data_IF_583142734928
#
_entry.id   IF_583142734928
#
_cell.length_a   1.000
_cell.length_b   1.000
_cell.length_c   1.000
_cell.angle_alpha   90.00
_cell.angle_beta   90.00
_cell.angle_gamma   90.00
#
_symmetry.space_group_name_H-M   'P 1'
#
loop_
_entity.id
_entity.type
_entity.pdbx_description
1 polymer ?
#
# COMPACT_ATOMS: atom_id res chain seq x y z
N UNK A 1 11.30 7.91 0.28
CA UNK A 1 11.10 6.34 -0.24
C UNK A 1 11.92 5.44 1.22
N UNK A 2 12.30 6.38 2.34
CA UNK A 2 12.64 5.46 3.73
C UNK A 2 11.02 4.67 4.09
N UNK A 3 9.83 5.57 3.74
CA UNK A 3 8.96 5.02 4.62
C UNK A 3 8.05 4.00 3.61
N UNK A 4 8.05 3.58 2.50
CA UNK A 4 8.05 1.91 1.57
C UNK A 4 9.24 1.12 2.03
N UNK A 5 10.33 1.44 2.17
CA UNK A 5 11.35 0.41 2.87
C UNK A 5 10.79 -0.45 4.09
N UNK A 6 9.82 1.09 4.83
CA UNK A 6 9.95 1.02 6.56
C UNK A 6 8.53 -0.25 6.29
N UNK A 7 7.79 -0.25 5.70
CA UNK A 7 6.89 -0.73 4.88
C UNK A 7 6.67 -2.11 4.86
N UNK A 8 7.74 -2.23 3.97
CA UNK A 8 7.85 -3.63 3.51
C UNK A 8 8.49 -4.34 4.68
N UNK A 9 9.42 -3.77 6.01
CA UNK A 9 9.22 -4.11 6.92
C UNK A 9 8.03 -4.99 7.84
N UNK A 10 6.88 -3.89 8.08
CA UNK A 10 5.84 -4.55 8.54
C UNK A 10 4.74 -5.73 7.77
N UNK A 11 5.10 -5.36 6.16
CA UNK A 11 4.13 -6.33 5.31
C UNK A 11 5.64 -7.18 4.84
N UNK A 12 5.57 -8.58 5.48
CA UNK A 12 6.25 -9.42 4.83
C UNK A 12 5.61 -10.41 3.79
N UNK A 13 4.91 -10.67 3.03
CA UNK A 13 4.39 -10.48 2.11
C UNK A 13 4.59 -9.34 1.02
N UNK A 14 5.06 -8.17 1.35
CA UNK A 14 4.92 -7.05 0.50
C UNK A 14 6.12 -7.39 -0.43
N UNK A 15 6.91 -6.76 -1.79
CA UNK A 15 7.86 -7.15 -2.20
C UNK A 15 7.82 -5.55 -3.21
N UNK A 16 9.38 -5.09 -1.91
CA UNK A 16 9.79 -3.70 -2.70
C UNK A 16 10.49 -3.67 -3.71
N UNK A 17 9.98 -2.94 -5.10
CA UNK A 17 10.61 -2.68 -6.45
C UNK A 17 11.70 -1.62 -6.91
N UNK A 18 11.82 -0.98 -5.60
CA UNK A 18 13.01 0.24 -5.47
C UNK A 18 11.81 1.35 -6.21
N UNK A 19 10.55 1.68 -6.45
CA UNK A 19 10.15 2.85 -6.43
C UNK A 19 8.34 2.73 -6.00
N UNK A 20 7.89 1.63 -5.83
CA UNK A 20 6.64 0.94 -5.33
C UNK A 20 7.03 -0.28 -4.20
N UNK A 21 5.93 -0.39 -2.90
CA UNK A 21 5.64 -1.48 -2.63
C UNK A 21 4.69 -2.05 -3.21
N UNK A 22 4.38 -3.81 -3.85
CA UNK A 22 3.81 -3.92 -4.26
C UNK A 22 3.42 -5.82 -3.78
N UNK A 23 1.90 -5.62 -3.24
CA UNK A 23 1.47 -6.91 -2.85
C UNK A 23 1.08 -8.16 -3.59
N UNK A 24 1.00 -9.11 -3.45
CA UNK A 24 0.59 -9.75 -4.49
C UNK A 24 0.07 -11.50 -3.93
N UNK A 25 -1.37 -11.59 -4.13
CA UNK A 25 -2.15 -12.91 -3.12
C UNK A 25 -2.64 -13.44 -4.31
N UNK A 26 -3.49 -14.23 -4.29
CA UNK A 26 -3.98 -15.52 -5.21
C UNK A 26 -5.20 -14.49 -6.02
N UNK A 27 -5.91 -13.96 -5.77
CA UNK A 27 -7.30 -13.31 -6.28
C UNK A 27 -6.78 -11.35 -5.98
N UNK A 28 -6.07 -11.03 -5.64
CA UNK A 28 -5.86 -9.66 -5.56
C UNK A 28 -4.31 -9.33 -5.73
N UNK A 29 -3.85 -8.09 -6.14
CA UNK A 29 -2.57 -7.19 -6.80
C UNK A 29 -2.65 -5.67 -5.65
N UNK A 30 -2.16 -5.47 -4.30
CA UNK A 30 -2.04 -4.01 -4.19
C UNK A 30 -0.73 -3.40 -4.53
N UNK A 31 -0.65 -2.66 -4.84
CA UNK A 31 0.05 -1.61 -5.12
C UNK A 31 0.00 0.07 -4.25
N UNK A 32 1.35 0.35 -3.59
CA UNK A 32 1.66 1.14 -2.68
C UNK A 32 2.65 2.08 -3.39
N UNK A 33 2.11 3.56 -4.01
CA UNK A 33 3.00 4.28 -4.19
C UNK A 33 3.01 5.63 -3.55
N UNK A 34 4.60 5.90 -3.19
CA UNK A 34 4.64 7.43 -2.43
C UNK A 34 5.07 7.97 -3.55
N UNK A 35 3.72 9.47 -3.87
CA UNK A 35 3.75 10.44 -4.14
C UNK A 35 4.53 11.15 -2.83
N UNK A 36 5.97 12.00 -3.10
CA UNK A 36 6.21 13.07 -2.81
C UNK A 36 5.77 14.33 -3.43
N UNK A 37 4.96 15.44 -3.04
CA UNK A 37 4.57 15.79 -3.50
C UNK A 37 5.75 17.01 -3.81
N UNK A 38 5.82 16.93 -5.32
CA UNK A 38 7.05 17.69 -5.98
C UNK A 38 6.75 18.94 -6.40
N UNK A 39 5.88 20.00 -5.61
CA UNK A 39 5.98 21.09 -4.84
C UNK A 39 6.98 21.82 -4.26
N UNK A 40 8.52 21.99 -4.87
CA UNK A 40 9.64 22.34 -4.62
C UNK A 40 9.51 23.74 -4.04
N UNK A 41 7.79 24.60 -4.04
CA UNK A 41 8.08 25.36 -3.61
C UNK A 41 7.40 25.67 -2.10
N UNK A 42 7.02 24.34 -1.75
CA UNK A 42 6.22 24.77 -0.31
C UNK A 42 7.77 23.78 0.29
N UNK A 43 7.84 24.73 1.64
CA UNK A 43 9.08 24.62 2.45
C UNK A 43 8.31 23.82 3.80
N UNK A 44 7.40 23.09 3.24
CA UNK A 44 6.62 22.16 4.71
C UNK A 44 7.18 20.39 4.80
N UNK A 45 7.35 20.44 6.08
CA UNK A 45 7.80 18.94 6.34
C UNK A 45 6.53 18.48 6.33
N UNK A 46 5.82 18.40 4.84
CA UNK A 46 4.64 17.59 4.98
C UNK A 46 4.75 15.90 4.62
N UNK A 47 4.08 15.15 5.43
CA UNK A 47 4.32 13.36 5.05
C UNK A 47 4.28 13.24 3.83
N UNK A 48 4.85 12.03 3.40
CA UNK A 48 4.73 11.69 2.03
C UNK A 48 2.85 11.03 1.78
N UNK A 49 2.77 11.42 0.83
CA UNK A 49 1.35 10.24 0.54
C UNK A 49 1.31 9.24 -0.25
N UNK A 50 0.99 8.19 0.55
CA UNK A 50 1.28 6.66 -0.11
C UNK A 50 -0.33 6.42 -0.15
N UNK A 51 -0.04 6.32 -1.65
CA UNK A 51 -1.71 5.54 -2.58
C UNK A 51 -1.39 4.51 -2.28
N UNK A 52 -2.51 4.22 -2.13
CA UNK A 52 -2.74 2.31 -2.19
C UNK A 52 -3.66 2.22 -3.51
N UNK A 53 -3.30 1.08 -4.15
CA UNK A 53 -4.55 0.22 -5.15
C UNK A 53 -4.08 -0.80 -5.07
N UNK A 54 -5.58 -1.54 -5.05
CA UNK A 54 -5.94 -2.79 -5.18
C UNK A 54 -6.69 -3.16 -6.43
N UNK A 55 -6.39 -4.19 -6.81
CA UNK A 55 -6.44 -4.82 -8.53
C UNK A 55 -7.19 -6.54 -7.84
N UNK A 56 -8.29 -6.57 -8.81
CA UNK A 56 -8.76 -8.25 -8.58
C UNK A 56 -8.09 -8.79 -9.78
N UNK A 57 -7.65 -9.84 -9.71
CA UNK A 57 -7.25 -10.93 -10.70
C UNK A 57 -8.98 -11.49 -11.27
N UNK A 58 -8.87 -10.75 -12.55
CA UNK A 58 -10.06 -11.57 -13.36
C UNK A 58 -9.68 -13.25 -13.59
N UNK A 59 -10.85 -14.30 -13.65
CA UNK A 59 -10.58 -15.42 -14.18
C UNK A 59 -9.44 -15.35 -15.57
N UNK A 60 -9.42 -14.44 -16.43
CA UNK A 60 -8.59 -14.59 -17.78
C UNK A 60 -7.29 -13.81 -17.09
N UNK A 61 -7.12 -13.51 -16.08
CA UNK A 61 -5.66 -12.90 -16.03
C UNK A 61 -5.23 -11.78 -15.70
N UNK A 62 -6.22 -10.89 -16.61
CA UNK A 62 -5.98 -9.34 -16.26
C UNK A 62 -6.84 -9.06 -14.77
N UNK A 63 -5.58 -7.79 -14.24
CA UNK A 63 -6.01 -7.57 -13.21
C UNK A 63 -7.19 -6.28 -13.15
N UNK A 64 -7.78 -6.34 -12.72
CA UNK A 64 -9.33 -5.07 -12.76
C UNK A 64 -8.82 -4.30 -11.73
N UNK A 65 -9.26 -3.10 -11.90
CA UNK A 65 -8.69 -1.86 -10.81
C UNK A 65 -9.69 -1.75 -10.49
N UNK A 66 -10.15 -2.01 -9.11
CA UNK A 66 -10.79 -2.02 -8.11
C UNK A 66 -10.65 -0.98 -7.26
N UNK A 67 -10.43 -0.69 -6.07
CA UNK A 67 -10.08 0.14 -4.84
C UNK A 67 -8.96 1.20 -5.31
N UNK A 68 -9.18 1.92 -4.99
CA UNK A 68 -7.41 3.33 -4.58
C UNK A 68 -7.93 4.21 -3.41
N UNK A 69 -6.78 4.64 -2.10
CA UNK A 69 -7.15 5.43 -1.24
C UNK A 69 -5.76 6.17 -1.21
N UNK A 70 -5.99 7.38 -0.90
CA UNK A 70 -4.29 8.11 -0.39
C UNK A 70 -4.35 7.99 1.41
N UNK A 71 -3.05 8.21 1.39
CA UNK A 71 -2.69 8.73 2.40
C UNK A 71 -1.93 8.94 3.38
N UNK A 72 -2.25 10.51 3.33
CA UNK A 72 -1.08 11.34 4.12
C UNK A 72 -1.05 11.14 5.44
N UNK A 73 0.12 10.17 6.25
CA UNK A 73 0.25 10.33 7.96
C UNK A 73 1.66 10.62 7.83
N UNK A 74 1.91 11.47 8.90
CA UNK A 74 3.32 11.43 9.71
C UNK A 74 3.54 10.44 10.46
N UNK A 75 3.05 9.52 11.61
CA UNK A 75 3.39 8.55 11.84
C UNK A 75 3.61 7.46 10.82
N UNK A 76 4.55 6.35 10.68
CA UNK A 76 4.51 5.32 10.11
C UNK A 76 3.54 4.06 10.65
N UNK A 77 4.04 3.80 11.80
CA UNK A 77 2.84 2.75 12.71
C UNK A 77 1.74 3.25 12.60
N UNK A 78 0.56 4.10 12.13
CA UNK A 78 -0.44 4.55 12.25
C UNK A 78 -0.90 4.46 10.37
N UNK A 79 0.35 4.99 9.47
CA UNK A 79 -0.12 4.37 8.32
C UNK A 79 0.17 3.17 7.90
N UNK A 80 0.73 2.15 8.52
CA UNK A 80 0.93 0.53 8.33
C UNK A 80 -0.42 -0.20 8.32
N UNK A 81 -1.04 0.58 9.62
CA UNK A 81 -2.04 0.20 10.29
C UNK A 81 -3.18 0.41 9.70
N UNK A 82 -3.05 1.74 9.01
CA UNK A 82 -4.67 2.03 7.98
C UNK A 82 -4.55 1.47 6.95
N UNK A 83 -3.09 0.99 5.81
CA UNK A 83 -2.87 0.36 4.79
C UNK A 83 -3.81 -0.88 5.29
N UNK A 84 -3.34 -1.86 6.30
CA UNK A 84 -3.30 -3.15 6.44
C UNK A 84 -5.15 -3.06 6.63
N UNK A 85 -5.84 -1.82 7.79
CA UNK A 85 -6.82 -2.23 8.06
C UNK A 85 -7.91 -2.23 5.97
N UNK A 86 -7.40 -1.17 5.36
CA UNK A 86 -7.81 -0.62 4.81
C UNK A 86 -7.65 -1.78 3.16
N UNK A 87 -6.83 -2.73 3.09
CA UNK A 87 -6.66 -3.82 2.54
C UNK A 87 -7.12 -4.87 2.57
N UNK A 88 -7.28 -5.15 4.19
CA UNK A 88 -8.44 -6.36 4.57
C UNK A 88 -9.39 -5.95 4.16
N UNK A 89 -9.90 -4.60 4.41
CA UNK A 89 -11.66 -4.32 4.46
C UNK A 89 -11.83 -4.45 2.74
N UNK A 90 -10.80 -4.12 1.93
CA UNK A 90 -11.07 -4.13 0.24
C UNK A 90 -11.17 -5.51 0.14
N UNK A 91 -10.00 -6.37 0.08
CA UNK A 91 -10.22 -7.86 -0.08
C UNK A 91 -11.00 -8.77 0.74
N UNK A 92 -11.35 -7.94 2.21
CA UNK A 92 -12.44 -9.10 2.76
C UNK A 92 -11.71 -10.09 3.56
N UNK A 93 -10.28 -10.01 3.64
CA UNK A 93 -9.71 -10.55 4.38
C UNK A 93 -8.77 -10.47 5.33
N UNK A 94 -8.29 -10.79 6.31
CA UNK A 94 -7.67 -10.92 7.30
C UNK A 94 -6.24 -11.53 7.00
N UNK A 95 -5.24 -10.21 6.71
CA UNK A 95 -3.84 -10.42 6.45
C UNK A 95 -3.27 -11.03 7.23
N UNK A 96 -3.96 -10.91 8.26
CA UNK A 96 -2.86 -11.24 9.66
C UNK A 96 -3.54 -13.01 10.21
N UNK A 97 -4.68 -13.34 9.48
CA UNK A 97 -5.10 -14.62 9.71
C UNK A 97 -4.26 -15.56 8.55
N UNK A 98 -3.30 -16.06 9.00
CA UNK A 98 -3.03 -17.41 8.42
C UNK A 98 -2.06 -17.89 8.99
N UNK A 99 -2.05 -17.87 10.62
CA UNK A 99 -1.58 -18.68 11.33
C UNK A 99 -2.31 -19.22 12.20
N UNK A 100 -2.83 -20.84 12.23
CA UNK A 100 -3.52 -21.86 12.33
C UNK A 100 -4.91 -21.77 11.88
#
# INVERSE_FOLDING_TARGET
METLKLLCDYFPTAVFTGKCLVFISEDWRVELTEHKDSDFSKSGDDPPVIRVRIYKRALDGELIGGHYEDFQLASLNELAEQVEKYVQQAIGANLRENIE
#
